data_IF_534962239239
#
_entry.id   IF_534962239239
#
_cell.length_a   1.000
_cell.length_b   1.000
_cell.length_c   1.000
_cell.angle_alpha   90.00
_cell.angle_beta   90.00
_cell.angle_gamma   90.00
#
_symmetry.space_group_name_H-M   'P 1'
#
loop_
_entity.id
_entity.type
_entity.pdbx_description
1 polymer ?
#
# COMPACT_ATOMS: atom_id res chain seq x y z
N UNK A 1 -2.92 -7.87 -9.54
CA UNK A 1 -3.69 -6.47 -10.18
C UNK A 1 -5.32 -6.77 -10.26
N UNK A 2 -5.91 -6.23 -9.73
CA UNK A 2 -7.39 -5.75 -10.16
C UNK A 2 -7.87 -5.22 -11.06
N UNK A 3 -7.95 -6.01 -12.56
CA UNK A 3 -8.61 -5.47 -13.42
C UNK A 3 -10.08 -6.02 -13.22
N UNK A 4 -10.84 -5.27 -13.13
CA UNK A 4 -11.98 -5.42 -12.45
C UNK A 4 -12.68 -4.19 -14.29
N UNK A 5 -13.23 -5.03 -14.79
CA UNK A 5 -13.87 -4.45 -16.21
C UNK A 5 -15.20 -4.19 -15.93
N UNK A 6 -15.56 -2.77 -15.57
CA UNK A 6 -16.95 -2.19 -15.22
C UNK A 6 -17.55 -1.30 -16.78
N UNK A 7 -18.57 -1.81 -16.90
CA UNK A 7 -19.36 -1.09 -18.18
C UNK A 7 -19.99 -0.08 -17.65
N UNK A 8 -19.93 0.88 -18.55
CA UNK A 8 -20.38 1.89 -18.92
C UNK A 8 -20.69 3.42 -17.34
N UNK A 9 -20.03 4.91 -18.20
CA UNK A 9 -20.75 5.58 -17.74
C UNK A 9 -20.59 6.84 -18.86
N UNK A 10 -20.93 7.53 -19.75
CA UNK A 10 -21.33 8.82 -20.59
C UNK A 10 -21.18 9.43 -19.70
N UNK A 11 -20.04 10.26 -20.19
CA UNK A 11 -19.64 11.48 -19.93
C UNK A 11 -20.17 12.64 -20.64
N UNK A 12 -20.92 13.77 -19.78
CA UNK A 12 -21.31 15.18 -20.61
C UNK A 12 -20.36 16.04 -20.97
N UNK A 13 -19.86 16.71 -22.28
CA UNK A 13 -19.04 18.02 -22.25
C UNK A 13 -18.96 19.03 -21.82
N UNK A 14 -18.21 19.61 -20.99
CA UNK A 14 -17.75 21.10 -21.04
C UNK A 14 -16.94 21.47 -20.11
N UNK A 15 -15.54 22.30 -20.70
CA UNK A 15 -15.08 23.55 -20.25
C UNK A 15 -14.38 23.59 -20.64
N UNK A 16 -13.72 25.10 -21.80
CA UNK A 16 -12.99 25.12 -22.54
C UNK A 16 -12.36 26.45 -21.82
N UNK A 17 -11.45 26.90 -21.16
CA UNK A 17 -10.76 27.90 -21.40
C UNK A 17 -9.29 28.17 -20.43
N UNK A 18 -7.98 28.45 -21.02
CA UNK A 18 -7.56 29.64 -22.03
C UNK A 18 -6.78 30.42 -21.07
N UNK A 19 -5.04 30.40 -21.83
CA UNK A 19 -3.89 31.46 -21.53
C UNK A 19 -3.65 32.49 -20.36
N UNK A 20 -2.67 32.08 -19.73
CA UNK A 20 -1.70 33.08 -20.44
C UNK A 20 0.11 33.15 -19.35
N UNK A 21 1.13 33.29 -20.73
CA UNK A 21 2.68 32.96 -19.87
C UNK A 21 2.80 34.46 -19.34
N UNK A 22 3.51 34.83 -18.60
CA UNK A 22 4.64 35.49 -18.53
C UNK A 22 5.94 35.48 -17.50
N UNK A 23 7.06 35.88 -18.42
CA UNK A 23 8.52 35.23 -18.10
C UNK A 23 8.73 36.91 -17.38
N UNK A 24 9.84 36.26 -16.28
CA UNK A 24 10.60 37.33 -16.21
C UNK A 24 12.32 36.82 -15.54
N UNK A 25 13.00 37.37 -16.48
CA UNK A 25 14.27 36.70 -15.88
C UNK A 25 14.90 37.80 -15.32
N UNK A 26 15.88 37.78 -14.67
CA UNK A 26 16.64 38.88 -13.95
C UNK A 26 18.04 38.17 -13.52
N UNK A 27 18.72 38.46 -14.24
CA UNK A 27 20.42 38.46 -13.95
C UNK A 27 21.45 39.01 -13.21
N UNK A 28 22.01 38.76 -11.94
CA UNK A 28 22.93 40.02 -11.38
C UNK A 28 24.18 39.05 -11.02
N UNK A 29 25.59 39.67 -11.70
CA UNK A 29 26.73 39.48 -11.31
C UNK A 29 27.01 39.95 -9.94
N UNK A 30 28.46 39.12 -9.08
CA UNK A 30 29.21 40.11 -8.44
C UNK A 30 29.91 39.07 -7.72
N UNK A 31 31.39 39.05 -8.13
CA UNK A 31 32.74 39.05 -7.33
C UNK A 31 33.27 38.73 -6.36
N UNK A 32 33.90 37.88 -6.87
CA UNK A 32 35.53 37.29 -5.99
C UNK A 32 35.81 38.53 -4.93
N UNK A 33 36.53 37.78 -3.72
CA UNK A 33 37.85 38.60 -3.15
C UNK A 33 38.42 37.31 -2.84
N UNK A 34 39.23 37.00 -3.29
CA UNK A 34 40.68 36.42 -2.77
C UNK A 34 41.19 36.51 -1.47
N UNK A 35 41.21 35.85 -0.25
CA UNK A 35 42.66 35.95 0.57
C UNK A 35 42.83 35.16 1.50
N UNK A 36 44.33 34.96 1.67
CA UNK A 36 45.43 33.39 1.94
C UNK A 36 45.31 32.68 3.30
N UNK A 37 45.96 31.57 2.78
CA UNK A 37 45.80 30.44 3.89
C UNK A 37 46.76 30.47 4.94
N UNK A 38 46.45 30.44 6.33
CA UNK A 38 46.93 29.91 7.36
C UNK A 38 47.22 28.69 8.07
N UNK A 39 47.90 27.84 7.85
CA UNK A 39 47.79 26.45 7.90
C UNK A 39 48.23 26.00 9.79
N UNK A 40 47.64 25.73 10.57
CA UNK A 40 47.58 25.26 11.74
C UNK A 40 47.40 23.65 11.68
N UNK A 41 48.56 22.77 11.84
CA UNK A 41 47.95 21.36 12.32
C UNK A 41 47.86 21.23 14.05
N UNK A 42 46.53 21.01 14.09
CA UNK A 42 46.06 20.69 15.04
C UNK A 42 45.59 18.97 15.14
N UNK A 43 45.92 18.26 16.37
CA UNK A 43 46.37 16.95 16.52
C UNK A 43 44.98 16.09 16.30
N UNK A 44 44.47 15.07 16.29
CA UNK A 44 43.16 14.10 15.91
C UNK A 44 43.49 13.69 17.13
N UNK A 45 42.28 13.37 18.11
CA UNK A 45 41.81 12.54 19.17
C UNK A 45 41.04 11.35 18.57
N UNK A 46 41.40 9.96 18.48
CA UNK A 46 40.68 8.96 17.96
C UNK A 46 39.16 9.23 19.19
N UNK A 47 38.26 9.47 18.52
CA UNK A 47 36.91 9.17 18.17
C UNK A 47 36.30 7.63 18.01
N UNK A 48 35.45 7.04 18.95
CA UNK A 48 35.01 6.13 19.01
C UNK A 48 33.59 6.02 18.22
N UNK A 49 33.46 5.33 17.17
CA UNK A 49 32.24 5.30 16.34
C UNK A 49 30.81 5.83 16.59
N UNK A 50 30.45 6.82 16.89
CA UNK A 50 28.97 7.40 17.30
C UNK A 50 27.95 6.50 16.39
N UNK A 51 27.57 5.98 16.76
CA UNK A 51 26.43 5.36 15.99
C UNK A 51 24.84 5.93 15.96
N UNK A 52 25.15 6.94 14.40
CA UNK A 52 24.58 7.50 13.60
C UNK A 52 23.20 7.29 14.06
N UNK A 53 22.38 8.00 15.51
CA UNK A 53 20.80 7.81 15.30
C UNK A 53 20.22 9.03 14.77
N UNK A 54 19.91 8.19 13.53
CA UNK A 54 18.86 8.91 12.46
C UNK A 54 17.72 9.69 13.50
N UNK A 55 18.11 10.80 13.78
CA UNK A 55 16.89 11.83 14.31
C UNK A 55 15.87 12.26 13.23
N UNK A 56 14.45 10.88 13.49
CA UNK A 56 13.77 11.12 12.49
C UNK A 56 12.96 12.66 13.12
N UNK A 57 13.32 13.77 12.14
CA UNK A 57 12.66 14.89 12.54
C UNK A 57 10.68 14.31 12.10
N UNK A 58 10.17 14.37 13.46
CA UNK A 58 8.28 14.22 13.23
C UNK A 58 8.34 15.75 12.41
N UNK A 59 7.86 15.56 10.94
CA UNK A 59 8.01 16.54 10.43
C UNK A 59 6.29 16.95 11.02
N UNK A 60 6.21 17.94 11.67
CA UNK A 60 5.01 18.99 12.13
C UNK A 60 3.84 18.49 11.46
N UNK A 61 2.88 17.85 11.63
CA UNK A 61 1.54 17.93 10.82
C UNK A 61 1.36 16.62 10.24
N UNK A 62 1.77 15.51 10.39
CA UNK A 62 1.55 14.41 9.73
C UNK A 62 0.45 13.83 10.45
N UNK A 63 -0.70 12.96 9.42
CA UNK A 63 -1.63 12.79 10.06
C UNK A 63 -3.05 13.40 10.29
N UNK A 64 -2.62 14.95 9.86
CA UNK A 64 -3.69 16.08 10.34
C UNK A 64 -4.66 15.57 9.11
N UNK A 65 -5.70 15.64 9.40
CA UNK A 65 -6.84 15.67 8.41
C UNK A 65 -6.99 17.07 7.68
N UNK A 66 -6.95 17.17 6.73
CA UNK A 66 -7.04 17.85 5.96
C UNK A 66 -8.55 18.12 5.38
N UNK A 67 -9.49 17.03 4.90
CA UNK A 67 -11.03 17.11 4.71
C UNK A 67 -11.71 15.52 4.81
N UNK A 68 -12.49 15.75 5.30
CA UNK A 68 -13.43 14.60 5.27
C UNK A 68 -14.73 15.15 4.50
N UNK A 69 -15.25 13.70 3.58
CA UNK A 69 -16.10 13.52 2.79
C UNK A 69 -16.93 12.65 2.78
N UNK A 70 -18.27 12.62 3.30
CA UNK A 70 -19.29 11.01 3.31
C UNK A 70 -19.73 11.03 2.33
N UNK A 71 -19.29 9.86 1.72
CA UNK A 71 -19.56 8.74 0.14
C UNK A 71 -20.78 8.30 0.17
N UNK A 72 -20.99 7.52 1.41
CA UNK A 72 -22.36 7.07 1.00
C UNK A 72 -22.93 6.00 2.19
N UNK A 73 -24.06 6.02 2.20
CA UNK A 73 -23.98 4.97 3.85
C UNK A 73 -25.69 3.56 3.25
N UNK A 74 -25.05 2.73 3.66
CA UNK A 74 -25.42 1.29 3.37
C UNK A 74 -26.15 1.33 5.14
N UNK A 75 -27.59 1.38 4.58
CA UNK A 75 -28.73 1.54 5.77
C UNK A 75 -28.52 0.23 6.67
N UNK A 76 -28.60 -0.75 6.29
CA UNK A 76 -28.72 -1.91 7.23
C UNK A 76 -27.58 -3.34 6.41
N UNK A 77 -27.80 -4.21 7.66
CA UNK A 77 -26.96 -5.13 7.56
C UNK A 77 -27.27 -5.92 5.60
N UNK A 78 -28.39 -5.90 5.24
CA UNK A 78 -28.58 -6.77 3.64
C UNK A 78 -28.02 -6.03 2.92
N UNK A 79 -28.35 -4.43 2.89
CA UNK A 79 -27.62 -3.41 2.02
C UNK A 79 -26.25 -3.59 2.11
N UNK A 80 -25.26 -3.62 3.17
CA UNK A 80 -23.93 -4.54 3.25
C UNK A 80 -23.73 -5.78 2.53
N UNK A 81 -24.66 -6.87 3.09
CA UNK A 81 -24.15 -7.89 2.15
C UNK A 81 -24.16 -8.27 0.78
N UNK A 82 -25.63 -7.43 0.37
CA UNK A 82 -25.89 -7.21 -1.23
C UNK A 82 -24.58 -6.55 -1.75
N UNK A 83 -24.01 -5.34 -1.40
CA UNK A 83 -22.95 -4.77 -1.35
C UNK A 83 -21.42 -5.86 -1.59
N UNK A 84 -21.37 -6.72 -0.17
CA UNK A 84 -20.01 -7.47 -0.70
C UNK A 84 -20.41 -8.87 -1.37
N UNK A 85 -21.79 -9.18 -1.54
CA UNK A 85 -21.68 -10.32 -2.75
C UNK A 85 -21.67 -9.66 -4.00
N UNK A 86 -21.44 -8.45 -4.31
CA UNK A 86 -21.69 -8.05 -5.72
C UNK A 86 -20.23 -7.42 -5.81
N UNK A 87 -19.19 -7.37 -4.92
CA UNK A 87 -17.71 -7.61 -5.23
C UNK A 87 -17.41 -8.73 -4.64
N UNK A 88 -18.06 -9.86 -4.87
CA UNK A 88 -17.66 -11.95 -4.99
C UNK A 88 -17.21 -12.15 -3.43
N UNK A 89 -17.22 -10.97 -2.66
CA UNK A 89 -17.27 -11.33 -0.98
C UNK A 89 -18.33 -12.06 -0.43
N UNK A 90 -18.03 -12.70 0.13
CA UNK A 90 -19.14 -13.87 1.46
C UNK A 90 -19.40 -12.53 2.55
N UNK A 91 -20.72 -12.77 3.12
CA UNK A 91 -21.12 -11.59 3.75
C UNK A 91 -21.85 -12.33 5.40
N UNK A 92 -21.16 -13.50 5.75
CA UNK A 92 -21.56 -14.24 6.77
C UNK A 92 -21.16 -13.27 8.07
N UNK A 93 -20.28 -12.64 7.87
CA UNK A 93 -19.69 -12.19 9.34
C UNK A 93 -20.66 -10.48 8.98
N UNK A 94 -21.40 -9.99 8.07
CA UNK A 94 -22.17 -8.83 8.24
C UNK A 94 -23.13 -8.96 9.37
N UNK A 95 -23.57 -7.79 10.45
CA UNK A 95 -23.74 -7.64 11.31
C UNK A 95 -24.76 -6.08 11.40
N UNK A 96 -23.95 -5.32 10.76
CA UNK A 96 -24.41 -3.53 10.96
C UNK A 96 -24.63 -3.19 9.43
N UNK A 97 -25.38 -1.80 9.45
CA UNK A 97 -25.31 -1.02 8.42
C UNK A 97 -23.45 -0.18 8.03
N UNK A 98 -23.10 0.12 7.57
CA UNK A 98 -22.05 1.25 7.62
C UNK A 98 -22.35 2.40 7.13
N UNK A 99 -21.37 3.23 7.26
CA UNK A 99 -21.52 4.64 6.47
C UNK A 99 -19.62 4.87 6.55
N UNK A 100 -19.45 5.73 5.04
CA UNK A 100 -18.38 5.93 4.33
C UNK A 100 -17.50 6.70 4.02
N UNK A 101 -16.80 7.29 4.55
CA UNK A 101 -16.24 8.49 4.36
C UNK A 101 -15.17 8.37 3.54
N UNK A 102 -14.45 9.89 2.70
CA UNK A 102 -12.85 9.34 2.06
C UNK A 102 -12.38 10.51 3.05
N UNK A 103 -11.47 10.53 3.69
CA UNK A 103 -10.27 11.60 4.33
C UNK A 103 -9.56 11.99 3.51
N UNK A 104 -8.72 13.08 3.88
CA UNK A 104 -7.55 13.64 3.17
C UNK A 104 -7.06 13.83 3.98
N UNK A 105 -5.48 13.63 3.69
CA UNK A 105 -4.80 13.83 5.04
C UNK A 105 -3.51 14.09 4.59
N UNK A 106 -2.20 14.82 5.87
CA UNK A 106 -1.11 15.46 5.44
C UNK A 106 -0.52 14.18 5.60
N UNK A 107 0.39 14.07 5.03
CA UNK A 107 1.93 12.91 4.78
C UNK A 107 3.23 13.52 4.52
N UNK A 108 3.99 12.16 4.48
CA UNK A 108 5.26 12.49 3.37
C UNK A 108 5.29 11.93 2.25
N UNK A 109 6.51 12.21 1.04
CA UNK A 109 6.96 11.33 0.54
C UNK A 109 7.99 10.72 0.33
N UNK A 110 8.15 9.77 -0.34
CA UNK A 110 9.52 8.66 0.40
C UNK A 110 10.64 9.47 0.45
N UNK A 111 11.14 10.49 0.20
CA UNK A 111 11.96 11.67 0.42
C UNK A 111 12.07 12.55 1.87
N UNK A 112 10.75 12.10 2.50
CA UNK A 112 10.27 13.05 3.42
C UNK A 112 9.84 14.69 3.42
N UNK A 113 9.55 14.74 1.99
CA UNK A 113 9.16 15.83 1.97
C UNK A 113 7.10 16.06 2.05
N UNK A 114 6.73 17.16 2.88
CA UNK A 114 5.20 17.00 2.94
C UNK A 114 4.54 16.70 1.83
N UNK A 115 3.80 16.04 1.75
CA UNK A 115 2.50 15.76 0.85
C UNK A 115 1.31 15.40 1.63
N UNK A 116 0.09 15.08 0.23
CA UNK A 116 -1.15 14.89 1.23
C UNK A 116 -1.62 13.39 0.16
N UNK A 117 -2.37 12.67 1.13
CA UNK A 117 -3.02 11.19 0.49
C UNK A 117 -4.34 10.91 0.66
N UNK A 118 -4.65 10.40 0.45
CA UNK A 118 -6.24 10.29 1.08
C UNK A 118 -6.56 8.41 1.59
N UNK A 119 -7.81 7.87 2.00
CA UNK A 119 -8.30 7.11 2.16
C UNK A 119 -9.57 6.55 2.71
N UNK A 120 -10.22 5.29 2.49
CA UNK A 120 -11.82 5.52 2.82
C UNK A 120 -11.64 4.61 4.81
N UNK A 121 -12.43 5.76 5.56
CA UNK A 121 -13.07 5.35 6.59
C UNK A 121 -14.09 5.05 6.93
N UNK A 122 -14.52 3.71 7.04
CA UNK A 122 -15.95 2.92 7.21
C UNK A 122 -16.32 3.14 9.05
N UNK A 123 -17.47 3.62 8.85
CA UNK A 123 -17.70 3.14 10.56
C UNK A 123 -18.75 2.39 10.53
N UNK A 124 -19.15 1.50 11.44
CA UNK A 124 -20.64 0.81 11.91
C UNK A 124 -21.64 1.54 12.01
N UNK A 125 -22.79 1.76 11.40
CA UNK A 125 -24.05 2.01 11.38
C UNK A 125 -24.97 1.20 12.73
N UNK A 126 -24.96 1.90 14.19
CA UNK A 126 -26.01 1.25 15.43
C UNK A 126 -27.22 2.19 15.09
N UNK A 127 -27.89 0.94 14.58
CA UNK A 127 -29.59 1.46 14.62
C UNK A 127 -30.54 1.82 16.29
N UNK A 128 -29.86 1.06 17.68
CA UNK A 128 -30.07 1.47 18.75
C UNK A 128 -30.07 3.01 19.34
N UNK A 129 -29.41 3.97 18.47
CA UNK A 129 -28.53 4.81 19.13
C UNK A 129 -29.05 6.35 19.41
N UNK A 130 -29.30 6.43 20.55
CA UNK A 130 -29.61 7.99 21.54
C UNK A 130 -28.08 8.29 22.09
N UNK A 131 -26.86 7.98 21.47
CA UNK A 131 -25.28 7.93 22.86
C UNK A 131 -25.37 8.88 23.46
N UNK A 132 -25.58 9.51 24.53
CA UNK A 132 -24.79 10.66 25.19
C UNK A 132 -23.05 10.32 25.23
N UNK A 133 -23.14 9.43 25.09
CA UNK A 133 -21.43 8.78 25.15
C UNK A 133 -20.78 8.37 23.85
N UNK A 134 -19.73 8.82 23.19
CA UNK A 134 -18.30 8.23 22.62
C UNK A 134 -18.33 6.70 22.78
N UNK A 135 -18.66 6.34 21.06
CA UNK A 135 -18.53 4.79 21.27
C UNK A 135 -17.12 4.16 20.94
N UNK A 136 -16.23 3.52 21.74
CA UNK A 136 -15.10 2.70 21.14
C UNK A 136 -15.19 1.91 20.32
N UNK A 137 -13.92 2.34 19.58
CA UNK A 137 -14.01 1.03 18.54
C UNK A 137 -12.86 0.22 18.11
N UNK A 138 -12.39 -0.57 18.12
CA UNK A 138 -11.13 -1.26 17.28
C UNK A 138 -10.79 -0.39 15.83
N UNK A 139 -10.05 0.15 15.41
CA UNK A 139 -9.49 -0.19 14.33
C UNK A 139 -9.32 -0.97 13.68
N UNK A 140 -9.69 -1.68 12.67
CA UNK A 140 -8.81 -2.46 11.46
C UNK A 140 -8.41 -1.65 9.80
N UNK A 141 -6.93 -1.69 10.11
CA UNK A 141 -6.12 -1.02 8.49
C UNK A 141 -6.27 -2.59 8.38
N UNK A 142 -6.73 -1.72 6.81
CA UNK A 142 -6.18 -2.73 5.30
C UNK A 142 -5.87 -2.22 4.58
N UNK A 143 -4.84 -2.52 4.12
CA UNK A 143 -4.04 -2.38 3.12
C UNK A 143 -3.95 -2.91 2.09
N UNK A 144 -4.11 -2.49 0.82
CA UNK A 144 -4.97 -3.29 -0.31
C UNK A 144 -3.75 -3.68 -1.75
N UNK A 145 -4.47 -4.25 -2.34
CA UNK A 145 -3.48 -4.51 -3.21
C UNK A 145 -2.86 -4.00 -4.40
N UNK A 146 -1.83 -4.04 -5.91
CA UNK A 146 -1.91 -3.35 -6.72
C UNK A 146 -2.92 -2.95 -7.43
N UNK A 147 -2.86 -1.30 -7.76
CA UNK A 147 -3.81 -0.64 -8.73
C UNK A 147 -2.68 0.26 -9.39
N UNK A 148 -3.42 0.57 -10.50
CA UNK A 148 -2.48 1.27 -11.59
C UNK A 148 -2.94 2.70 -11.31
N UNK A 149 -4.34 2.97 -11.71
CA UNK A 149 -5.31 4.01 -11.93
C UNK A 149 -5.38 4.60 -10.76
N UNK A 150 -5.94 5.79 -10.17
CA UNK A 150 -5.73 6.22 -9.09
C UNK A 150 -7.09 6.59 -8.67
N UNK A 151 -8.50 5.71 -9.27
CA UNK A 151 -9.51 5.44 -9.08
C UNK A 151 -9.48 3.81 -8.64
N UNK A 152 -8.37 3.21 -8.49
CA UNK A 152 -8.10 1.37 -7.73
C UNK A 152 -8.47 1.99 -6.27
N UNK A 153 -8.13 2.97 -5.80
CA UNK A 153 -7.58 2.90 -4.38
C UNK A 153 -9.18 3.11 -3.67
N UNK A 154 -9.32 2.11 -2.09
CA UNK A 154 -10.02 2.04 -1.48
C UNK A 154 -11.17 3.29 -1.68
N UNK A 155 -10.77 4.22 -1.66
CA UNK A 155 -11.77 5.38 -1.29
C UNK A 155 -12.45 6.34 -2.74
N UNK A 156 -12.25 5.73 -3.31
CA UNK A 156 -12.46 5.77 -5.07
C UNK A 156 -13.71 5.04 -5.72
N UNK A 157 -14.10 4.23 -5.22
CA UNK A 157 -14.85 3.19 -5.54
C UNK A 157 -15.74 2.74 -4.76
N UNK A 158 -16.82 2.48 -4.93
CA UNK A 158 -18.30 1.98 -4.06
C UNK A 158 -18.48 0.30 -4.83
N UNK A 159 -18.67 -0.60 -3.89
CA UNK A 159 -19.03 -1.86 -4.55
C UNK A 159 -18.12 -2.76 -4.96
N UNK A 160 -16.43 -2.14 -4.97
CA UNK A 160 -15.11 -2.70 -5.55
C UNK A 160 -14.86 -3.55 -4.70
N UNK A 161 -14.04 -4.55 -5.12
CA UNK A 161 -12.72 -5.52 -4.94
C UNK A 161 -11.80 -4.91 -3.84
N UNK A 162 -11.11 -3.77 -3.92
CA UNK A 162 -10.64 -3.00 -3.20
C UNK A 162 -11.05 -2.34 -1.90
N UNK A 163 -12.36 -2.16 -1.70
CA UNK A 163 -13.48 -1.17 -0.63
C UNK A 163 -14.01 -2.70 0.25
N UNK A 164 -14.13 -3.90 -0.93
CA UNK A 164 -14.83 -5.04 0.45
C UNK A 164 -14.42 -5.41 1.82
N UNK A 165 -13.09 -5.69 1.98
CA UNK A 165 -12.84 -6.25 2.94
C UNK A 165 -12.77 -5.16 4.41
N UNK A 166 -12.62 -3.67 3.36
CA UNK A 166 -12.69 -2.49 4.55
C UNK A 166 -14.50 -2.35 5.61
N UNK A 167 -15.17 -2.96 4.27
CA UNK A 167 -16.65 -2.70 4.44
C UNK A 167 -17.03 -4.28 5.50
N UNK A 168 -16.56 -5.13 5.56
CA UNK A 168 -16.76 -6.38 5.92
C UNK A 168 -16.35 -6.16 7.73
N UNK A 169 -14.93 -5.75 7.89
CA UNK A 169 -14.43 -5.44 9.34
C UNK A 169 -14.99 -4.06 9.82
N UNK A 170 -16.12 -3.23 9.13
CA UNK A 170 -16.94 -2.19 9.33
C UNK A 170 -18.17 -3.16 10.12
N UNK A 171 -18.97 -3.40 8.95
CA UNK A 171 -20.03 -4.23 9.00
C UNK A 171 -20.24 -5.22 10.32
N UNK A 172 -18.94 -5.77 10.67
CA UNK A 172 -18.36 -6.79 12.10
C UNK A 172 -18.47 -5.75 13.02
N UNK A 173 -18.81 -4.78 13.31
CA UNK A 173 -18.78 -3.81 14.21
C UNK A 173 -16.98 -2.95 14.70
N UNK A 174 -16.16 -2.71 13.61
CA UNK A 174 -14.87 -2.21 13.88
C UNK A 174 -15.02 -0.93 13.24
N UNK A 175 -14.12 -0.28 13.17
CA UNK A 175 -13.90 0.80 12.60
C UNK A 175 -12.63 0.21 11.41
N UNK A 176 -13.01 0.61 10.33
CA UNK A 176 -12.66 0.05 8.69
C UNK A 176 -11.64 1.15 8.36
N UNK A 177 -10.23 1.25 8.06
CA UNK A 177 -9.10 2.38 7.79
C UNK A 177 -8.94 1.75 6.75
N UNK A 178 -8.61 1.99 5.81
CA UNK A 178 -8.08 1.71 4.46
C UNK A 178 -7.44 2.97 3.50
N UNK A 179 -6.13 3.48 3.94
CA UNK A 179 -5.24 3.94 3.26
C UNK A 179 -5.38 3.89 1.58
N UNK A 180 -5.66 5.11 1.00
CA UNK A 180 -5.25 5.06 -0.79
C UNK A 180 -3.65 4.73 -1.65
N UNK A 181 -2.92 4.97 -0.29
CA UNK A 181 -1.62 4.85 -0.58
C UNK A 181 -0.90 6.46 -1.36
N UNK A 182 0.23 6.52 -1.63
CA UNK A 182 0.68 7.98 -1.91
C UNK A 182 0.46 7.84 -3.61
N UNK A 183 0.13 9.00 -4.65
CA UNK A 183 -0.08 8.87 -5.63
C UNK A 183 -1.56 7.98 -6.49
N UNK A 184 -2.18 7.47 -5.26
CA UNK A 184 -3.58 6.79 -5.62
C UNK A 184 -4.42 8.03 -5.34
N UNK A 185 -5.98 7.34 -5.27
CA UNK A 185 -7.01 8.27 -4.74
C UNK A 185 -6.76 10.10 -5.02
N UNK A 186 -7.19 10.70 -3.97
CA UNK A 186 -6.62 12.19 -4.35
C UNK A 186 -5.44 12.44 -3.97
N UNK A 187 -4.08 11.33 -3.75
CA UNK A 187 -2.85 11.99 -3.81
C UNK A 187 -1.87 12.57 -5.20
N UNK A 188 -1.15 13.55 -4.61
CA UNK A 188 -0.57 13.87 -5.90
C UNK A 188 0.39 13.26 -6.45
N UNK A 189 0.76 13.13 -7.65
CA UNK A 189 2.24 12.08 -8.19
C UNK A 189 1.60 11.02 -8.71
N UNK A 190 2.93 10.04 -8.91
CA UNK A 190 2.69 9.07 -9.35
C UNK A 190 2.64 8.08 -8.17
N UNK A 191 1.83 6.39 -8.02
CA UNK A 191 2.28 5.46 -7.09
C UNK A 191 3.70 5.23 -6.68
N UNK A 192 4.30 5.27 -5.95
CA UNK A 192 5.62 4.41 -5.37
C UNK A 192 5.34 2.97 -4.91
N UNK A 193 4.76 2.46 -6.00
CA UNK A 193 4.57 1.17 -6.15
C UNK A 193 5.20 0.10 -4.95
N UNK A 194 5.05 -0.94 -4.04
CA UNK A 194 6.11 -1.46 -3.75
C UNK A 194 7.10 -0.44 -2.56
N UNK A 195 7.45 0.50 -2.32
CA UNK A 195 7.82 1.07 -1.78
C UNK A 195 7.27 1.19 0.04
N UNK A 196 7.69 0.21 0.98
CA UNK A 196 6.95 -0.32 1.88
C UNK A 196 7.06 0.81 2.64
N UNK A 197 8.12 1.84 2.99
CA UNK A 197 8.74 2.77 3.60
C UNK A 197 7.12 3.92 3.73
N UNK A 198 6.78 4.28 2.43
CA UNK A 198 5.91 5.62 1.99
C UNK A 198 3.94 4.59 2.08
N UNK A 199 4.19 3.64 2.38
CA UNK A 199 2.86 2.71 2.37
C UNK A 199 2.47 2.09 3.53
N UNK A 200 3.85 2.36 5.08
CA UNK A 200 3.78 2.18 6.01
C UNK A 200 3.38 3.95 6.88
N UNK A 201 3.91 5.09 6.40
CA UNK A 201 3.88 6.15 6.58
C UNK A 201 2.49 6.82 5.96
N UNK A 202 2.13 6.70 4.83
CA UNK A 202 0.67 6.69 4.33
C UNK A 202 -0.32 5.83 5.15
N UNK A 203 -0.25 5.10 5.63
CA UNK A 203 -1.50 4.13 6.49
C UNK A 203 -1.37 4.52 7.80
N UNK A 204 -0.03 5.00 8.44
CA UNK A 204 0.26 5.35 10.37
C UNK A 204 -0.77 6.80 9.77
N UNK A 205 -0.68 7.75 8.99
CA UNK A 205 -0.86 8.88 9.19
C UNK A 205 -2.22 8.85 8.45
N UNK A 206 -3.13 7.82 8.04
CA UNK A 206 -4.49 7.66 7.73
C UNK A 206 -5.39 7.10 8.98
N UNK A 207 -4.43 6.20 9.85
CA UNK A 207 -4.83 5.89 11.11
C UNK A 207 -4.79 7.51 12.15
N UNK A 208 -3.96 7.88 11.92
CA UNK A 208 -3.93 9.63 12.60
C UNK A 208 -5.14 10.42 12.72
N UNK A 209 -4.88 10.65 11.05
CA UNK A 209 -6.82 11.54 10.37
C UNK A 209 -7.99 10.69 10.71
N UNK A 210 -8.03 9.26 10.83
CA UNK A 210 -9.57 8.35 11.50
C UNK A 210 -9.52 9.02 12.97
N UNK A 211 -8.34 8.56 13.46
CA UNK A 211 -8.54 9.11 15.20
C UNK A 211 -8.94 10.12 15.24
N UNK A 212 -8.28 11.51 14.58
CA UNK A 212 -8.71 12.96 14.68
C UNK A 212 -10.16 12.87 14.09
N UNK A 213 -11.03 12.26 13.17
CA UNK A 213 -12.61 12.62 12.66
C UNK A 213 -13.45 11.89 13.53
N UNK A 214 -13.10 10.28 13.77
CA UNK A 214 -13.94 9.96 14.59
C UNK A 214 -15.03 10.62 15.39
N UNK A 215 -14.42 11.41 16.34
CA UNK A 215 -15.50 12.34 17.12
C UNK A 215 -16.26 13.07 16.79
N UNK A 216 -15.81 13.04 15.55
CA UNK A 216 -17.37 13.85 14.72
C UNK A 216 -18.36 13.12 14.61
N UNK A 217 -18.22 11.57 14.21
CA UNK A 217 -19.39 10.85 14.41
C UNK A 217 -19.74 10.03 15.85
N UNK A 218 -19.62 10.20 16.64
CA UNK A 218 -19.73 10.36 18.04
C UNK A 218 -19.00 8.73 18.31
N UNK A 219 -17.98 8.43 18.10
CA UNK A 219 -17.05 7.57 17.94
C UNK A 219 -15.26 8.09 18.78
N UNK A 220 -14.99 6.92 19.36
CA UNK A 220 -13.20 6.97 19.57
C UNK A 220 -12.61 5.78 19.06
N UNK A 221 -11.34 6.20 18.38
CA UNK A 221 -10.59 4.69 18.35
C UNK A 221 -9.63 4.62 19.49
N UNK A 222 -9.85 2.96 20.00
CA UNK A 222 -9.30 2.14 20.40
C UNK A 222 -7.81 2.22 20.28
N UNK A 223 -6.89 1.99 21.06
CA UNK A 223 -5.44 2.01 21.35
C UNK A 223 -4.63 1.05 20.26
N UNK A 224 -5.61 -0.18 19.77
CA UNK A 224 -5.49 -1.57 19.81
C UNK A 224 -5.78 -1.45 18.24
N UNK A 225 -4.98 -1.25 17.28
CA UNK A 225 -5.22 -1.64 15.58
C UNK A 225 -4.71 -2.72 15.43
N UNK A 226 -5.89 -3.88 14.58
CA UNK A 226 -5.87 -5.14 13.60
C UNK A 226 -5.19 -4.54 12.65
N UNK A 227 -4.09 -5.15 11.99
CA UNK A 227 -3.52 -4.98 10.53
C UNK A 227 -3.51 -6.21 9.86
N UNK A 228 -4.60 -5.65 8.97
CA UNK A 228 -4.49 -6.52 7.33
C UNK A 228 -4.18 -5.97 6.13
N UNK A 229 -4.27 -6.94 5.39
CA UNK A 229 -3.53 -6.26 3.98
C UNK A 229 -3.38 -7.77 2.61
N UNK A 230 -3.70 -7.44 1.25
CA UNK A 230 -3.46 -8.22 1.02
C UNK A 230 -2.39 -8.06 -0.49
N UNK A 231 -2.01 -9.19 -0.83
CA UNK A 231 -0.58 -8.74 -1.90
C UNK A 231 0.46 -7.84 -2.22
N UNK A 232 0.54 -6.77 -2.78
CA UNK A 232 0.91 -5.62 -2.03
C UNK A 232 1.26 -5.32 -0.72
N UNK A 233 -0.36 -5.08 -0.60
CA UNK A 233 -0.68 -4.62 1.06
C UNK A 233 -0.19 -5.59 1.99
N UNK A 234 0.10 -6.54 1.83
CA UNK A 234 0.24 -7.59 2.47
C UNK A 234 1.46 -6.99 3.61
N UNK A 235 2.36 -6.55 2.27
CA UNK A 235 4.12 -6.07 2.98
C UNK A 235 4.19 -4.57 3.45
N UNK A 236 2.58 -4.04 3.17
CA UNK A 236 2.53 -2.61 3.54
C UNK A 236 1.90 -2.90 4.78
N UNK A 237 1.11 -3.82 5.30
CA UNK A 237 0.64 -4.40 6.29
C UNK A 237 1.68 -4.63 7.86
N UNK A 238 2.84 -5.62 6.86
CA UNK A 238 3.98 -6.18 7.60
C UNK A 238 4.66 -4.77 8.58
N UNK A 239 4.78 -3.55 7.34
CA UNK A 239 5.72 -2.36 7.62
C UNK A 239 4.73 -1.52 8.74
N UNK A 240 3.52 -1.47 8.24
CA UNK A 240 2.74 -0.70 9.56
C UNK A 240 2.79 -1.40 11.07
N UNK A 241 2.55 -2.33 10.92
CA UNK A 241 2.98 -3.63 12.19
C UNK A 241 4.01 -3.73 13.00
N UNK A 242 5.06 -3.26 12.27
CA UNK A 242 6.13 -3.06 12.79
C UNK A 242 6.72 -1.47 13.02
N UNK A 243 6.06 -0.52 12.76
CA UNK A 243 5.98 0.75 12.97
C UNK A 243 5.16 1.27 14.01
N UNK A 244 4.06 0.51 14.30
CA UNK A 244 2.90 0.37 15.18
C UNK A 244 4.25 -0.08 16.72
N UNK A 245 4.33 -1.21 16.04
CA UNK A 245 5.37 -1.72 17.29
C UNK A 245 6.31 -1.08 18.17
N UNK A 246 6.82 -0.39 17.56
CA UNK A 246 8.46 0.14 17.55
C UNK A 246 7.44 1.54 18.31
N UNK A 247 6.59 1.87 18.23
CA UNK A 247 6.22 2.96 19.41
C UNK A 247 5.57 4.63 17.89
N UNK A 248 6.06 4.42 16.89
CA UNK A 248 6.49 5.54 15.74
C UNK A 248 4.83 6.56 16.23
N UNK A 249 3.87 5.48 16.52
CA UNK A 249 2.67 6.34 17.46
C UNK A 249 2.63 6.47 18.36
N UNK A 250 2.18 7.43 19.51
CA UNK A 250 1.79 7.29 21.09
C UNK A 250 0.74 6.86 21.51
N UNK A 251 -0.31 6.72 20.53
CA UNK A 251 -1.39 6.13 21.18
C UNK A 251 -1.47 5.04 20.08
N UNK A 252 -1.41 4.64 19.14
CA UNK A 252 -1.68 3.37 18.47
C UNK A 252 -0.83 2.02 18.58
N UNK A 253 -1.06 0.95 18.99
CA UNK A 253 -0.61 -0.17 19.36
C UNK A 253 -0.72 -1.55 18.25
N UNK A 254 0.00 -2.33 18.03
CA UNK A 254 -0.65 -3.33 17.22
C UNK A 254 -1.17 -4.08 17.99
N UNK A 255 -2.84 -4.93 17.56
CA UNK A 255 -3.33 -5.89 18.30
C UNK A 255 -3.42 -7.04 17.99
N UNK A 256 -2.79 -7.10 16.36
CA UNK A 256 -2.97 -8.40 15.56
C UNK A 256 -2.71 -8.39 14.39
N UNK A 257 -1.90 -9.60 13.85
CA UNK A 257 -1.46 -9.46 12.31
C UNK A 257 -2.16 -10.51 11.36
N UNK A 258 -2.79 -9.95 9.82
CA UNK A 258 -2.94 -10.92 9.08
C UNK A 258 -2.56 -10.73 7.69
N UNK A 259 -1.50 -11.12 7.06
CA UNK A 259 -1.00 -10.89 5.76
C UNK A 259 -1.77 -11.36 4.91
N UNK A 260 -1.77 -11.60 3.54
CA UNK A 260 -2.89 -12.34 3.01
C UNK A 260 -1.76 -12.48 1.34
N UNK A 261 -1.28 -13.62 0.94
CA UNK A 261 -0.84 -13.54 0.19
C UNK A 261 0.29 -12.41 -0.88
N UNK A 262 1.17 -12.23 0.11
CA UNK A 262 1.90 -11.24 -0.45
C UNK A 262 3.69 -11.87 -0.97
N UNK A 263 4.11 -10.17 -1.66
CA UNK A 263 5.43 -10.92 -2.31
C UNK A 263 6.52 -10.01 -1.04
N UNK A 264 6.32 -11.21 -0.17
CA UNK A 264 7.29 -10.59 0.93
C UNK A 264 8.42 -10.98 1.17
N UNK A 265 9.02 -11.27 -0.06
CA UNK A 265 10.62 -11.64 0.02
C UNK A 265 10.72 -11.19 -2.07
N UNK A 266 10.60 -10.21 -2.47
CA UNK A 266 9.96 -9.99 -3.49
C UNK A 266 11.44 -9.58 -4.19
N UNK A 267 12.50 -9.18 -3.79
CA UNK A 267 13.93 -9.84 -4.68
C UNK A 267 14.49 -10.90 -4.58
N UNK A 268 14.20 -11.86 -3.29
CA UNK A 268 15.08 -13.15 -3.29
C UNK A 268 13.74 -14.19 -4.10
N UNK A 269 12.55 -14.35 -3.95
CA UNK A 269 11.76 -15.18 -4.24
C UNK A 269 10.80 -14.55 -5.40
N UNK A 270 9.89 -13.67 -5.49
CA UNK A 270 9.16 -13.34 -6.45
C UNK A 270 9.66 -12.64 -7.82
N UNK A 271 10.74 -12.11 -7.82
CA UNK A 271 11.45 -11.80 -9.21
C UNK A 271 12.17 -12.87 -9.60
N UNK A 272 12.76 -13.89 -8.81
CA UNK A 272 12.58 -15.19 -9.58
C UNK A 272 11.88 -15.75 -10.20
N UNK A 273 10.89 -15.96 -9.59
CA UNK A 273 9.61 -16.56 -10.23
C UNK A 273 8.72 -16.02 -11.02
N UNK A 274 8.80 -14.42 -11.52
CA UNK A 274 8.24 -13.63 -12.48
C UNK A 274 9.23 -13.82 -13.59
N UNK A 275 10.55 -14.29 -13.28
CA UNK A 275 11.84 -14.41 -14.58
C UNK A 275 12.12 -16.13 -15.14
N UNK A 276 11.59 -16.59 -14.04
CA UNK A 276 11.53 -18.20 -14.93
C UNK A 276 9.69 -18.89 -15.34
N UNK A 277 9.09 -18.25 -14.97
CA UNK A 277 7.79 -17.81 -15.93
C UNK A 277 6.94 -18.85 -14.33
N UNK A 278 6.87 -18.97 -13.54
CA UNK A 278 5.95 -19.33 -12.60
C UNK A 278 4.59 -19.03 -12.21
N UNK A 279 4.91 -17.15 -12.18
CA UNK A 279 3.46 -16.51 -12.66
C UNK A 279 2.77 -16.17 -14.30
N UNK A 280 1.71 -16.09 -13.71
CA UNK A 280 0.58 -15.80 -15.05
C UNK A 280 1.56 -14.77 -15.85
N UNK A 281 1.46 -14.97 -16.84
CA UNK A 281 2.82 -14.79 -17.95
C UNK A 281 2.94 -12.92 -18.38
N UNK A 282 1.02 -12.92 -18.20
CA UNK A 282 0.90 -11.35 -18.45
C UNK A 282 0.91 -10.54 -17.71
N UNK A 283 0.62 -10.95 -16.09
CA UNK A 283 0.84 -10.44 -15.10
C UNK A 283 2.14 -10.46 -14.36
N UNK A 284 3.37 -11.36 -15.18
CA UNK A 284 4.72 -11.40 -15.16
C UNK A 284 5.38 -10.16 -15.83
N UNK A 285 4.79 -9.69 -17.08
CA UNK A 285 4.95 -8.76 -18.10
C UNK A 285 4.82 -7.18 -17.00
N UNK A 286 3.70 -7.12 -16.79
CA UNK A 286 3.08 -5.98 -16.00
C UNK A 286 3.87 -5.72 -14.85
N UNK A 287 4.40 -6.50 -14.00
CA UNK A 287 4.65 -6.83 -12.58
C UNK A 287 6.28 -5.73 -13.00
N UNK A 288 7.06 -6.61 -13.73
CA UNK A 288 8.59 -6.41 -14.41
C UNK A 288 8.20 -4.63 -14.85
N UNK A 289 7.24 -4.39 -15.37
CA UNK A 289 7.61 -3.33 -16.02
C UNK A 289 7.09 -2.40 -14.99
N UNK A 290 6.13 -2.62 -14.04
CA UNK A 290 5.83 -1.92 -13.03
C UNK A 290 7.30 -1.26 -11.83
N UNK A 291 7.40 -2.71 -11.46
CA UNK A 291 8.94 -3.09 -10.76
C UNK A 291 10.11 -1.89 -11.62
N UNK A 292 10.51 -1.86 -12.86
CA UNK A 292 11.71 -1.08 -13.23
C UNK A 292 11.19 0.52 -13.28
N UNK A 293 10.34 0.83 -13.47
CA UNK A 293 9.69 1.89 -13.82
C UNK A 293 9.22 3.08 -12.11
N UNK A 294 8.71 2.13 -11.32
CA UNK A 294 8.39 2.62 -10.09
C UNK A 294 9.90 2.75 -9.29
N UNK A 295 10.71 1.66 -9.17
CA UNK A 295 11.78 2.08 -8.41
C UNK A 295 12.79 2.60 -9.30
N UNK A 296 12.84 2.83 -11.03
CA UNK A 296 13.74 4.01 -11.46
C UNK A 296 13.51 5.26 -10.75
N UNK A 297 12.11 5.97 -11.04
CA UNK A 297 11.32 6.97 -10.27
C UNK A 297 12.39 7.28 -8.80
N UNK A 298 12.20 6.09 -8.44
CA UNK A 298 12.65 6.47 -6.42
C UNK A 298 13.92 6.47 -6.29
N UNK A 299 14.65 5.23 -7.10
CA UNK A 299 16.01 4.92 -6.83
C UNK A 299 16.88 5.00 -8.15
N UNK A 300 16.93 5.62 -9.60
CA UNK A 300 17.19 5.83 -10.22
C UNK A 300 18.16 4.29 -10.77
N UNK A 301 17.54 3.33 -11.11
CA UNK A 301 18.13 1.93 -11.33
C UNK A 301 18.43 1.96 -12.80
N UNK A 302 17.91 2.68 -13.78
CA UNK A 302 18.63 3.21 -15.12
C UNK A 302 18.13 4.77 -15.77
N UNK A 303 19.32 4.80 -16.62
CA UNK A 303 19.57 6.04 -17.02
C UNK A 303 18.73 6.42 -17.96
N UNK A 304 18.31 5.86 -19.22
CA UNK A 304 17.21 5.62 -19.87
C UNK A 304 16.05 4.50 -20.00
N UNK A 305 15.05 4.63 -20.68
CA UNK A 305 14.37 3.40 -20.22
C UNK A 305 14.67 2.59 -21.93
N UNK A 306 15.53 3.09 -22.55
CA UNK A 306 16.17 1.99 -24.21
C UNK A 306 17.16 1.29 -23.21
N UNK A 307 18.03 1.39 -22.12
CA UNK A 307 18.81 0.39 -21.61
C UNK A 307 17.82 -1.20 -20.83
N UNK A 308 16.70 -1.06 -20.63
CA UNK A 308 16.06 -1.96 -19.98
C UNK A 308 14.79 -2.44 -20.42
N UNK A 309 14.28 -1.58 -21.62
CA UNK A 309 13.37 -1.94 -22.31
C UNK A 309 13.53 -1.99 -23.91
N UNK A 310 12.55 -2.95 -24.40
CA UNK A 310 12.71 -2.59 -25.92
C UNK A 310 11.88 -1.87 -26.42
N UNK A 311 12.35 -1.71 -27.67
CA UNK A 311 11.80 -1.14 -28.74
C UNK A 311 10.40 -1.78 -28.89
N UNK A 312 8.67 -1.42 -29.24
CA UNK A 312 8.53 0.36 -28.95
C UNK A 312 8.24 0.63 -27.40
N UNK A 313 8.19 0.06 -26.76
CA UNK A 313 7.67 -0.25 -25.57
C UNK A 313 8.94 1.00 -24.24
N UNK A 314 10.14 1.04 -24.80
CA UNK A 314 11.05 2.17 -24.36
C UNK A 314 10.49 3.56 -24.44
N UNK A 315 9.54 3.85 -25.20
CA UNK A 315 9.25 5.04 -25.43
C UNK A 315 7.79 5.32 -24.67
N UNK A 316 6.89 4.43 -24.40
CA UNK A 316 5.90 4.15 -23.93
C UNK A 316 5.06 3.67 -22.76
N UNK A 317 6.30 2.56 -22.04
CA UNK A 317 5.77 1.74 -21.00
C UNK A 317 5.91 2.69 -19.75
N UNK A 318 6.48 3.71 -19.37
CA UNK A 318 6.60 4.21 -18.07
C UNK A 318 5.48 5.21 -18.25
N UNK A 319 4.91 5.82 -18.98
CA UNK A 319 3.70 6.42 -18.81
C UNK A 319 2.25 5.71 -18.70
N UNK A 320 2.40 4.19 -18.91
CA UNK A 320 1.49 3.38 -18.93
C UNK A 320 0.99 3.75 -16.59
N UNK A 321 2.38 3.64 -16.06
CA UNK A 321 2.40 3.54 -14.76
C UNK A 321 2.24 5.37 -14.14
N UNK A 322 1.68 6.50 -14.72
CA UNK A 322 1.54 7.86 -14.01
C UNK A 322 0.39 8.16 -13.15
N UNK A 323 -0.83 6.78 -13.05
CA UNK A 323 -1.95 6.82 -12.03
C UNK A 323 -3.16 6.51 -13.28
N UNK A 324 -3.26 7.46 -14.49
CA UNK A 324 -4.17 7.34 -14.99
C UNK A 324 -4.53 6.41 -16.12
N UNK A 325 -4.11 5.55 -16.30
CA UNK A 325 -4.30 4.07 -17.15
C UNK A 325 -4.82 2.78 -15.96
N UNK A 326 -5.85 2.49 -17.00
CA UNK A 326 -6.22 1.61 -16.32
C UNK A 326 -5.54 0.26 -15.75
N UNK A 327 -5.89 -0.74 -15.36
CA UNK A 327 -5.52 -1.97 -15.72
C UNK A 327 -5.45 -2.60 -16.84
N UNK A 328 -6.47 -2.77 -17.63
CA UNK A 328 -7.06 -3.23 -18.90
C UNK A 328 -6.08 -2.53 -19.92
N UNK A 329 -5.74 -1.13 -19.91
CA UNK A 329 -5.12 0.09 -20.66
C UNK A 329 -3.54 -0.49 -20.58
N UNK A 330 -2.94 -1.13 -19.68
CA UNK A 330 -1.95 -1.67 -19.20
C UNK A 330 -1.80 -3.22 -19.82
N UNK A 331 -2.40 -3.89 -19.71
CA UNK A 331 -2.34 -5.03 -20.49
C UNK A 331 -2.54 -4.91 -22.10
N UNK A 332 -3.08 -3.75 -22.17
CA UNK A 332 -2.55 -3.67 -23.84
C UNK A 332 -1.61 -3.05 -24.35
N UNK A 333 -1.19 -2.19 -23.55
CA UNK A 333 0.08 -2.04 -23.96
C UNK A 333 1.31 -2.12 -23.54
N UNK A 334 1.31 -3.53 -22.72
CA UNK A 334 2.98 -4.43 -23.18
C UNK A 334 2.52 -5.43 -23.74
N UNK A 335 3.44 -6.19 -24.19
CA UNK A 335 3.72 -7.44 -24.60
C UNK A 335 2.94 -8.66 -24.14
N UNK A 336 2.62 -9.54 -24.81
CA UNK A 336 2.96 -11.34 -24.00
C UNK A 336 3.73 -11.83 -23.48
N UNK A 337 4.87 -11.09 -23.49
CA UNK A 337 6.44 -12.11 -23.37
C UNK A 337 7.59 -10.98 -22.56
N UNK A 338 7.71 -11.74 -21.49
CA UNK A 338 9.09 -10.97 -20.88
C UNK A 338 10.12 -10.49 -21.63
N UNK A 339 10.54 -11.42 -22.87
CA UNK A 339 11.30 -11.56 -23.41
C UNK A 339 10.84 -10.31 -24.82
N UNK A 340 10.09 -10.06 -25.06
CA UNK A 340 9.02 -8.89 -26.20
C UNK A 340 9.35 -7.50 -24.94
N UNK A 341 9.30 -7.87 -23.75
CA UNK A 341 9.26 -6.37 -23.19
C UNK A 341 10.92 -5.70 -22.81
N UNK A 342 11.91 -6.33 -22.34
CA UNK A 342 12.77 -6.46 -21.56
C UNK A 342 14.12 -6.88 -22.48
N UNK A 343 15.01 -5.22 -22.34
CA UNK A 343 16.48 -6.05 -23.32
C UNK A 343 16.80 -6.75 -22.14
N UNK A 344 18.14 -7.47 -22.70
CA UNK A 344 19.67 -8.02 -21.95
C UNK A 344 19.64 -7.47 -20.56
N UNK A 345 19.84 -6.51 -20.25
CA UNK A 345 20.00 -5.55 -19.50
C UNK A 345 19.02 -5.41 -18.54
N UNK A 346 17.92 -5.19 -18.88
CA UNK A 346 16.37 -5.27 -18.17
C UNK A 346 16.74 -6.70 -17.38
N UNK A 347 16.61 -7.39 -18.40
CA UNK A 347 16.61 -9.12 -17.51
C UNK A 347 17.41 -9.20 -16.55
N UNK A 348 18.71 -8.85 -16.87
CA UNK A 348 20.15 -8.61 -15.84
C UNK A 348 19.49 -8.28 -15.01
N UNK A 349 19.34 -6.84 -14.81
CA UNK A 349 18.87 -6.30 -13.93
C UNK A 349 18.10 -6.05 -12.89
N UNK A 350 16.73 -7.66 -12.98
CA UNK A 350 15.95 -8.24 -12.26
C UNK A 350 16.24 -9.51 -11.85
N UNK A 351 17.32 -9.94 -12.21
CA UNK A 351 18.06 -11.43 -12.17
C UNK A 351 18.45 -11.26 -10.95
N UNK A 352 19.58 -10.13 -11.03
CA UNK A 352 21.17 -9.61 -10.77
C UNK A 352 20.70 -8.64 -10.24
N UNK A 353 20.10 -7.94 -9.29
CA UNK A 353 19.81 -6.76 -8.71
C UNK A 353 21.45 -6.54 -7.87
N UNK A 354 21.83 -5.44 -8.71
CA UNK A 354 23.07 -4.51 -8.09
C UNK A 354 22.77 -3.02 -8.09
N UNK A 355 24.06 -2.23 -6.87
CA UNK A 355 23.65 -0.84 -6.73
C UNK A 355 22.15 -0.32 -6.14
N UNK A 356 21.74 0.90 -6.74
CA UNK A 356 20.49 1.19 -6.34
C UNK A 356 19.11 0.04 -6.37
N UNK A 357 19.12 -0.89 -7.61
CA UNK A 357 18.07 -1.66 -7.20
C UNK A 357 18.26 -2.92 -6.05
N UNK A 358 19.61 -3.06 -5.85
CA UNK A 358 19.53 -4.01 -4.49
C UNK A 358 19.48 -3.03 -3.54
N UNK A 359 19.79 -2.19 -3.34
CA UNK A 359 19.33 -1.27 -2.12
C UNK A 359 17.82 -1.11 -1.91
N UNK A 360 17.51 -0.71 -3.22
CA UNK A 360 15.95 -0.44 -3.03
C UNK A 360 15.30 -1.87 -2.42
N UNK A 361 15.03 -3.23 -3.29
CA UNK A 361 14.96 -4.51 -3.07
C UNK A 361 15.31 -5.00 -1.23
N UNK A 362 16.36 -4.37 -0.89
CA UNK A 362 16.61 -4.97 0.49
C UNK A 362 15.86 -3.99 1.64
N UNK A 363 15.23 -3.10 1.34
CA UNK A 363 13.96 -2.06 2.14
C UNK A 363 12.98 -3.20 2.09
N UNK A 364 12.36 -3.34 0.55
CA UNK A 364 11.29 -4.17 0.14
C UNK A 364 11.13 -5.52 1.19
N UNK A 365 12.14 -6.54 1.05
CA UNK A 365 12.22 -7.65 1.63
C UNK A 365 12.37 -7.81 3.19
N UNK A 366 12.56 -6.52 3.91
CA UNK A 366 12.93 -6.54 5.18
C UNK A 366 11.97 -6.76 5.84
N UNK A 367 10.35 -6.61 5.48
CA UNK A 367 9.19 -7.06 5.63
C UNK A 367 8.87 -7.79 7.05
N UNK A 368 9.52 -9.35 7.05
CA UNK A 368 9.41 -10.66 7.49
C UNK A 368 10.48 -10.63 8.81
N UNK A 369 11.50 -10.24 8.29
CA UNK A 369 12.98 -10.33 8.72
C UNK A 369 13.64 -9.40 10.03
N UNK A 370 13.44 -8.26 9.58
CA UNK A 370 14.44 -7.11 10.52
C UNK A 370 13.60 -6.85 11.90
N UNK A 371 12.60 -7.71 12.30
CA UNK A 371 11.55 -8.12 13.18
C UNK A 371 10.66 -8.78 14.06
N UNK A 372 10.41 -8.91 15.19
CA UNK A 372 9.72 -9.90 15.92
C UNK A 372 8.19 -9.30 16.41
N UNK A 373 7.34 -9.80 15.64
CA UNK A 373 6.20 -9.23 16.08
C UNK A 373 5.46 -9.59 17.60
N UNK A 374 5.41 -8.64 18.51
CA UNK A 374 4.79 -9.33 19.85
C UNK A 374 3.00 -9.64 19.88
N UNK A 375 2.69 -9.15 19.28
CA UNK A 375 1.06 -9.37 18.49
C UNK A 375 0.94 -10.33 18.08
N UNK A 376 -0.42 -11.13 18.08
CA UNK A 376 -0.76 -12.46 17.17
C UNK A 376 -0.50 -12.20 16.18
N UNK A 377 0.29 -13.16 15.09
CA UNK A 377 0.37 -13.40 13.45
C UNK A 377 -0.47 -14.67 12.99
N UNK A 378 -1.30 -14.58 11.63
CA UNK A 378 -1.71 -15.62 11.24
C UNK A 378 -1.05 -15.12 9.31
N UNK A 379 -0.20 -15.66 8.91
CA UNK A 379 -0.29 -15.58 7.23
C UNK A 379 -1.54 -16.25 6.73
N UNK A 380 -1.96 -15.74 5.85
CA UNK A 380 -2.59 -15.97 4.53
C UNK A 380 -2.44 -16.42 3.23
N UNK A 381 -2.50 -18.03 2.47
CA UNK A 381 -2.33 -17.60 0.92
C UNK A 381 -3.46 -18.83 0.41
N UNK A 382 -3.14 -18.79 -1.03
CA UNK A 382 -3.86 -19.65 -1.85
C UNK A 382 -3.00 -20.85 -2.41
N UNK A 383 -3.49 -22.32 -2.10
CA UNK A 383 -2.47 -22.96 -2.97
C UNK A 383 -2.73 -22.50 -4.29
N UNK A 384 -1.58 -22.58 -5.03
CA UNK A 384 -1.23 -22.50 -6.94
C UNK A 384 -1.39 -20.85 -6.79
N UNK A 385 -1.20 -19.55 -6.22
CA UNK A 385 -1.43 -18.52 -6.55
C UNK A 385 -0.86 -18.14 -7.32
N UNK A 386 -0.86 -17.74 -8.50
CA UNK A 386 -0.22 -17.55 -9.72
C UNK A 386 0.44 -15.98 -10.13
N UNK A 387 0.04 -15.21 -8.84
CA UNK A 387 0.28 -13.70 -9.25
C UNK A 387 1.07 -13.64 -7.79
N UNK A 388 1.47 -13.93 -7.13
CA UNK A 388 2.38 -14.28 -5.49
C UNK A 388 2.65 -15.86 -5.51
N UNK A 389 3.64 -16.19 -5.60
CA UNK A 389 4.26 -17.63 -5.01
C UNK A 389 4.11 -17.95 -3.59
N UNK A 390 3.77 -18.91 -3.20
CA UNK A 390 3.47 -19.58 -1.91
C UNK A 390 4.78 -19.63 -1.21
N UNK A 391 6.06 -19.82 -1.92
CA UNK A 391 6.93 -19.75 -1.26
C UNK A 391 7.35 -18.43 -0.56
N UNK A 392 7.03 -16.85 -1.09
CA UNK A 392 6.72 -16.54 -0.29
C UNK A 392 6.59 -16.29 1.36
N UNK A 393 5.24 -16.52 1.25
CA UNK A 393 4.68 -16.75 2.58
C UNK A 393 5.58 -18.10 3.55
N UNK A 394 6.03 -18.44 3.24
CA UNK A 394 6.81 -20.18 4.04
C UNK A 394 8.30 -19.52 3.85
N UNK A 395 9.02 -18.17 3.42
CA UNK A 395 9.67 -17.78 3.36
C UNK A 395 9.78 -17.11 4.87
N UNK A 396 8.54 -15.72 4.81
CA UNK A 396 8.01 -15.17 6.09
C UNK A 396 7.78 -16.07 7.23
N UNK A 397 7.39 -17.17 6.92
CA UNK A 397 7.05 -18.14 8.19
C UNK A 397 8.21 -18.13 9.03
N UNK A 398 9.16 -19.13 8.09
CA UNK A 398 10.55 -19.55 8.48
C UNK A 398 11.29 -17.91 9.18
N UNK A 399 11.01 -16.94 8.47
CA UNK A 399 12.00 -15.87 8.92
C UNK A 399 11.35 -15.44 10.64
N UNK A 400 10.14 -15.63 10.34
CA UNK A 400 9.52 -14.97 12.39
C UNK A 400 9.47 -15.89 12.63
N UNK A 401 10.03 -17.65 12.35
CA UNK A 401 10.04 -18.87 13.25
C UNK A 401 11.54 -18.55 14.16
N UNK A 402 12.34 -17.90 13.32
CA UNK A 402 13.93 -18.21 12.93
C UNK A 402 13.97 -16.39 14.93
N UNK A 403 13.03 -15.66 14.46
CA UNK A 403 12.96 -14.91 15.38
C UNK A 403 12.09 -15.02 16.51
N UNK A 404 12.04 -16.22 16.96
CA UNK A 404 10.91 -16.69 17.93
C UNK A 404 9.59 -16.60 18.17
N UNK A 405 8.93 -16.04 17.12
CA UNK A 405 7.50 -15.88 16.49
C UNK A 405 6.66 -16.85 15.94
N UNK A 406 5.78 -17.70 16.65
CA UNK A 406 5.49 -18.16 15.98
C UNK A 406 3.23 -17.68 14.93
N UNK A 407 3.70 -17.79 13.86
CA UNK A 407 3.50 -17.53 12.98
C UNK A 407 2.39 -18.21 11.77
N UNK A 408 1.54 -19.10 12.36
CA UNK A 408 0.78 -19.90 11.31
C UNK A 408 0.07 -19.43 10.07
N UNK A 409 0.44 -20.46 9.23
CA UNK A 409 0.20 -20.39 8.04
C UNK A 409 -1.21 -20.91 7.89
N UNK A 410 -2.00 -20.16 7.19
CA UNK A 410 -3.69 -20.62 6.73
C UNK A 410 -3.84 -20.77 5.43
N UNK A 411 -3.55 -21.96 4.43
CA UNK A 411 -3.86 -22.48 3.85
C UNK A 411 -5.34 -22.16 3.12
N UNK A 412 -5.93 -21.43 2.31
CA UNK A 412 -7.25 -21.38 1.85
C UNK A 412 -7.81 -22.38 0.56
N UNK A 413 -6.55 -23.02 0.55
CA UNK A 413 -7.18 -24.20 -0.76
C UNK A 413 -6.87 -23.39 -2.19
N UNK A 414 -7.74 -24.65 -3.08
CA UNK A 414 -7.54 -23.79 -4.17
C UNK A 414 -8.85 -23.01 -4.66
N UNK A 415 -8.86 -21.78 -3.98
CA UNK A 415 -10.05 -20.76 -3.87
C UNK A 415 -9.55 -19.81 -5.32
N UNK A 416 -10.90 -19.75 -5.74
CA UNK A 416 -11.01 -18.52 -7.01
C UNK A 416 -11.78 -17.49 -6.78
N UNK A 417 -11.28 -16.53 -7.89
CA UNK A 417 -12.42 -15.09 -7.62
C UNK A 417 -12.12 -14.42 -9.45
N UNK A 418 -13.08 -15.07 -10.15
CA UNK A 418 -12.93 -14.39 -11.80
C UNK A 418 -11.55 -15.17 -12.17
N UNK A 419 -11.53 -16.57 -12.19
CA UNK A 419 -10.29 -17.11 -13.05
C UNK A 419 -8.96 -16.72 -12.56
N UNK A 420 -9.14 -16.10 -11.28
CA UNK A 420 -7.52 -16.13 -10.44
C UNK A 420 -7.63 -16.26 -8.70
N UNK A 421 -6.71 -17.73 -8.50
CA UNK A 421 -6.63 -17.78 -7.30
C UNK A 421 -6.48 -16.62 -6.57
N UNK A 422 -5.22 -16.06 -6.72
CA UNK A 422 -4.81 -14.80 -5.86
C UNK A 422 -5.64 -13.75 -5.43
N UNK A 423 -6.96 -13.33 -6.49
CA UNK A 423 -8.22 -12.85 -5.84
C UNK A 423 -8.40 -13.64 -4.94
N UNK A 424 -8.76 -15.04 -5.07
CA UNK A 424 -10.20 -15.92 -4.52
C UNK A 424 -9.00 -15.87 -2.69
N UNK A 425 -7.88 -15.72 -3.15
CA UNK A 425 -6.99 -15.17 -2.02
C UNK A 425 -7.76 -14.69 -0.84
N UNK A 426 -8.18 -13.41 -1.08
CA UNK A 426 -8.36 -11.94 -0.69
C UNK A 426 -9.96 -12.25 -0.31
N UNK A 427 -10.69 -12.72 -0.93
CA UNK A 427 -12.14 -13.00 -1.11
C UNK A 427 -11.96 -14.30 0.56
N UNK A 428 -11.43 -15.21 0.28
CA UNK A 428 -11.76 -16.32 0.96
C UNK A 428 -11.03 -15.72 2.49
N UNK A 429 -9.89 -14.97 2.50
CA UNK A 429 -9.26 -14.60 3.84
C UNK A 429 -10.27 -13.62 4.27
N UNK A 430 -11.29 -12.57 3.60
CA UNK A 430 -11.78 -11.40 4.50
C UNK A 430 -12.28 -12.18 5.51
N UNK A 431 -13.50 -13.00 5.30
CA UNK A 431 -14.43 -13.79 6.81
C UNK A 431 -13.67 -14.35 7.58
N UNK A 432 -12.76 -14.73 6.99
CA UNK A 432 -11.92 -15.45 7.89
C UNK A 432 -10.87 -15.03 8.92
N UNK A 433 -10.49 -13.65 8.66
CA UNK A 433 -9.75 -12.80 9.51
C UNK A 433 -10.64 -11.72 10.35
N UNK A 434 -11.69 -11.56 9.54
CA UNK A 434 -12.89 -10.87 10.29
C UNK A 434 -13.33 -11.55 11.37
N UNK A 435 -13.67 -12.85 11.64
CA UNK A 435 -13.96 -13.74 12.95
C UNK A 435 -12.71 -13.74 13.66
N UNK A 436 -11.76 -13.95 13.29
CA UNK A 436 -10.46 -14.00 14.09
C UNK A 436 -9.67 -13.05 15.03
N UNK A 437 -10.14 -11.62 13.93
CA UNK A 437 -9.98 -10.57 14.64
C UNK A 437 -11.35 -9.92 15.89
N UNK A 438 -12.62 -10.17 15.74
CA UNK A 438 -13.65 -10.63 16.58
C UNK A 438 -13.23 -11.47 17.44
N UNK A 439 -12.66 -12.33 17.50
CA UNK A 439 -11.82 -13.43 18.83
C UNK A 439 -10.60 -12.31 19.68
N UNK A 440 -9.70 -11.94 18.82
CA UNK A 440 -8.52 -10.88 19.66
C UNK A 440 -9.58 -9.65 20.21
N UNK A 441 -10.56 -9.31 19.75
CA UNK A 441 -10.99 -8.07 20.48
C UNK A 441 -11.54 -8.38 21.48
N UNK A 442 -12.10 -9.65 22.02
CA UNK A 442 -13.03 -10.19 23.42
C UNK A 442 -12.08 -10.56 24.39
N UNK A 443 -10.71 -10.65 23.98
CA UNK A 443 -9.59 -11.06 24.90
C UNK A 443 -9.24 -9.32 25.63
#
# INVERSE_FOLDING_TARGET
MVISASPFSRRPPWYRGGLRAAVGATVCCGLLLSGPARTTAVAVPAGHPEAHAQAHHEVRGRGTLVSAEKLYTLATAQAVAAELRSAGFEDDTVRHGVVAYRLVYRTVDPHGKPTTASGLFVLPLDSKRQARHMRPLHAVSFAHGTGSHKDDAPSMQRGAFVSAPVIAHASAGAAGVAPDYLGMGEGPGPHPWMDVGSETTASLDMLRAARAFAPRTGHVLERKVMVTGFSQGASAALGLSRSLQAGEDRWFELGGLAPVSGAYDFGGTELPALLDGRLEAKSGVVYAAYTLVAFNRLHHVYDSPSEVFRAPYDSTVEALFDGTHTGEELMRGTPGALDALLTEHGRTLLAHPSGPMAAALRTTDAVCTDWAPRAPVRLYMATGDEQAVTANTERCQEALRTSGVEAPVVDLGAVDHQGSRHLGSNVAATSAIVRWFGELRRR
#
